data_IF_187269075314
#
_entry.id   IF_187269075314
#
_cell.length_a   1.000
_cell.length_b   1.000
_cell.length_c   1.000
_cell.angle_alpha   90.00
_cell.angle_beta   90.00
_cell.angle_gamma   90.00
#
_symmetry.space_group_name_H-M   'P 1'
#
loop_
_entity.id
_entity.type
_entity.pdbx_description
1 polymer ?
#
# COMPACT_ATOMS: atom_id res chain seq x y z
N UNK A 1 4.09 -3.59 -6.41
CA UNK A 1 3.01 -3.75 -5.29
C UNK A 1 1.82 -3.79 -6.39
N UNK A 2 0.61 -4.81 -6.10
CA UNK A 2 -0.75 -4.88 -6.76
C UNK A 2 -1.66 -4.73 -5.72
N UNK A 3 -2.44 -3.67 -6.35
CA UNK A 3 -3.84 -3.62 -5.24
C UNK A 3 -5.37 -4.20 -5.85
N UNK A 4 -5.89 -5.37 -5.10
CA UNK A 4 -6.62 -6.20 -5.49
C UNK A 4 -7.76 -6.14 -5.12
N UNK A 5 -8.97 -6.73 -5.37
CA UNK A 5 -9.95 -7.43 -4.53
C UNK A 5 -10.56 -8.66 -4.98
N UNK A 6 -11.59 -9.41 -4.72
CA UNK A 6 -12.55 -10.28 -5.25
C UNK A 6 -11.08 -11.28 -4.28
N UNK A 7 -11.10 -12.16 -5.75
CA UNK A 7 -9.88 -13.27 -5.42
C UNK A 7 -8.33 -12.82 -6.09
N UNK A 8 -8.16 -11.90 -6.27
CA UNK A 8 -6.93 -11.05 -6.89
C UNK A 8 -7.11 -11.21 -8.30
N UNK A 9 -7.62 -12.02 -9.14
CA UNK A 9 -8.05 -11.86 -10.65
C UNK A 9 -6.78 -13.07 -11.09
N UNK A 10 -6.78 -12.96 -12.71
CA UNK A 10 -5.55 -13.09 -13.13
C UNK A 10 -4.26 -12.56 -13.48
N UNK A 11 -4.28 -11.44 -12.31
CA UNK A 11 -2.85 -10.56 -11.52
C UNK A 11 -2.27 -11.39 -10.30
N UNK A 12 -3.22 -11.74 -9.59
CA UNK A 12 -2.51 -12.75 -8.44
C UNK A 12 -1.80 -13.88 -9.24
N UNK A 13 -2.17 -14.38 -10.03
CA UNK A 13 -1.44 -15.68 -10.77
C UNK A 13 0.19 -15.50 -11.58
N UNK A 14 -0.09 -13.63 -11.89
CA UNK A 14 0.85 -13.82 -12.32
C UNK A 14 2.47 -12.76 -11.79
N UNK A 15 1.88 -12.36 -10.80
CA UNK A 15 2.95 -12.30 -9.12
C UNK A 15 3.90 -13.54 -9.33
N UNK A 16 4.22 -13.47 -10.57
CA UNK A 16 5.10 -14.59 -10.03
C UNK A 16 6.64 -14.84 -9.04
N UNK A 17 7.05 -13.41 -9.11
CA UNK A 17 8.74 -13.02 -8.62
C UNK A 17 8.12 -12.81 -6.73
N UNK A 18 9.56 -13.05 -6.13
CA UNK A 18 9.02 -13.24 -4.76
C UNK A 18 8.90 -11.65 -4.57
N UNK A 19 9.63 -10.91 -5.57
CA UNK A 19 9.48 -9.43 -4.84
C UNK A 19 8.09 -8.27 -5.32
N UNK A 20 7.47 -9.07 -5.98
CA UNK A 20 5.99 -8.86 -6.05
C UNK A 20 4.75 -8.76 -4.92
N UNK A 21 4.57 -7.32 -3.72
CA UNK A 21 3.59 -8.01 -2.88
C UNK A 21 2.21 -7.63 -3.34
N UNK A 22 0.96 -8.13 -3.13
CA UNK A 22 -0.22 -8.20 -3.42
C UNK A 22 -1.20 -7.30 -1.79
N UNK A 23 -1.95 -6.67 -2.20
CA UNK A 23 -2.69 -6.26 -1.02
C UNK A 23 -3.98 -6.67 -1.76
N UNK A 24 -4.86 -7.14 -1.23
CA UNK A 24 -6.07 -7.55 -1.48
C UNK A 24 -7.26 -7.46 -0.63
N UNK A 25 -8.17 -6.45 -0.79
CA UNK A 25 -9.17 -6.31 -0.42
C UNK A 25 -10.37 -7.46 -0.10
N UNK A 26 -10.77 -7.86 1.34
CA UNK A 26 -11.81 -8.67 0.81
C UNK A 26 -13.32 -8.50 0.93
N UNK A 27 -13.09 -8.22 -0.55
CA UNK A 27 -14.66 -7.77 -0.48
C UNK A 27 -14.77 -7.81 -2.35
N UNK A 28 -16.05 -8.13 -2.64
CA UNK A 28 -16.34 -8.34 -4.48
C UNK A 28 -17.16 -7.29 -4.52
N UNK A 29 -17.60 -5.76 -3.99
CA UNK A 29 -18.33 -4.74 -4.34
C UNK A 29 -17.03 -3.74 -4.48
N UNK A 30 -17.20 -3.24 -5.88
CA UNK A 30 -16.34 -2.77 -6.29
C UNK A 30 -15.93 -1.06 -5.71
N UNK A 31 -17.34 -0.65 -4.86
CA UNK A 31 -16.89 0.78 -4.04
C UNK A 31 -15.91 0.74 -3.51
N UNK A 32 -16.27 0.00 -2.21
CA UNK A 32 -15.78 -0.68 -1.29
C UNK A 32 -14.06 -1.12 -1.55
N UNK A 33 -13.88 -1.93 -2.04
CA UNK A 33 -12.71 -2.26 -2.80
C UNK A 33 -11.81 -0.74 -2.94
N UNK A 34 -12.72 0.21 -3.94
CA UNK A 34 -11.94 1.48 -4.48
C UNK A 34 -11.52 1.93 -3.17
N UNK A 35 -12.78 2.42 -2.48
CA UNK A 35 -12.63 3.62 -0.75
C UNK A 35 -11.26 2.32 -0.10
N UNK A 36 -11.17 1.02 0.01
CA UNK A 36 -9.98 0.75 1.09
C UNK A 36 -8.77 0.73 0.28
N UNK A 37 -9.09 0.71 -1.21
CA UNK A 37 -6.92 0.77 -1.77
C UNK A 37 -6.74 2.77 -1.88
N UNK A 38 -7.82 3.39 -1.43
CA UNK A 38 -7.38 5.21 -1.61
C UNK A 38 -7.33 5.08 -0.20
N UNK A 39 -7.47 4.31 0.92
CA UNK A 39 -7.09 4.70 2.33
C UNK A 39 -5.76 3.78 2.36
N UNK A 40 -5.33 3.11 1.30
CA UNK A 40 -4.35 1.88 1.46
C UNK A 40 -3.14 3.03 0.99
N UNK A 41 -3.26 3.41 0.03
CA UNK A 41 -2.33 4.39 -0.40
C UNK A 41 -2.22 5.59 -0.20
N UNK A 42 -3.17 6.42 0.78
CA UNK A 42 -2.75 7.33 1.95
C UNK A 42 -1.71 6.60 2.81
N UNK A 43 -2.43 5.90 3.37
CA UNK A 43 -1.08 4.71 4.38
C UNK A 43 0.11 4.36 3.95
N UNK A 44 0.52 4.57 2.67
CA UNK A 44 1.54 4.19 2.06
C UNK A 44 2.07 5.39 1.87
N UNK A 45 1.44 6.41 1.23
CA UNK A 45 2.49 7.80 1.21
C UNK A 45 2.75 8.34 2.50
N UNK A 46 2.34 7.70 3.26
CA UNK A 46 2.46 8.33 5.25
C UNK A 46 3.47 7.63 5.18
N UNK A 47 3.97 6.27 5.20
CA UNK A 47 4.92 5.66 5.64
C UNK A 47 5.99 5.76 4.58
N UNK A 48 5.44 6.24 3.72
CA UNK A 48 7.08 6.24 2.73
C UNK A 48 7.55 7.91 2.99
N UNK A 49 6.43 8.63 3.34
CA UNK A 49 7.23 10.15 3.74
C UNK A 49 8.20 10.31 5.43
N UNK A 50 7.94 9.37 6.05
CA UNK A 50 8.23 9.12 7.17
C UNK A 50 9.32 7.91 6.94
N UNK A 51 9.46 7.04 6.10
CA UNK A 51 10.67 6.13 5.54
C UNK A 51 11.90 7.36 5.33
N UNK A 52 11.56 8.03 4.48
CA UNK A 52 12.30 8.82 3.87
C UNK A 52 12.48 10.33 4.01
N UNK A 53 12.25 10.78 5.16
CA UNK A 53 12.12 12.27 5.68
C UNK A 53 11.86 12.24 7.01
N UNK A 54 11.75 11.15 7.92
CA UNK A 54 12.44 11.11 9.53
C UNK A 54 13.64 11.67 9.38
N UNK A 55 13.96 12.53 9.22
CA UNK A 55 15.31 13.56 9.95
C UNK A 55 15.12 14.73 9.25
N UNK A 56 15.04 15.73 10.66
CA UNK A 56 15.74 16.60 10.67
C UNK A 56 14.93 17.17 12.15
N UNK A 57 15.66 16.58 13.77
CA UNK A 57 15.57 17.55 14.50
C UNK A 57 16.91 18.28 14.17
N UNK A 58 16.71 19.53 14.36
CA UNK A 58 17.75 20.63 14.68
C UNK A 58 18.12 20.15 15.86
N UNK A 59 19.53 19.83 16.15
CA UNK A 59 20.17 19.66 17.24
C UNK A 59 20.44 21.43 17.70
N UNK A 60 19.35 21.65 18.99
CA UNK A 60 19.75 22.57 20.04
C UNK A 60 20.22 21.91 20.88
N UNK A 61 21.20 21.63 21.39
CA UNK A 61 21.66 22.12 22.95
C UNK A 61 21.53 23.25 23.31
N UNK A 62 20.99 22.74 24.47
CA UNK A 62 20.40 23.81 25.32
C UNK A 62 21.88 23.88 26.55
#
# INVERSE_FOLDING_TARGET
VALTGCDGGKLCGLLISQECVEIRVPSFHSAHIHEIHTLVINCLSDLIDHALFSFQFPSQDA
#
